data_IF_913434428028
#
_entry.id   IF_913434428028
#
_cell.length_a   1.000
_cell.length_b   1.000
_cell.length_c   1.000
_cell.angle_alpha   90.00
_cell.angle_beta   90.00
_cell.angle_gamma   90.00
#
_symmetry.space_group_name_H-M   'P 1'
#
loop_
_entity.id
_entity.type
_entity.pdbx_description
1 polymer ?
#
# COMPACT_ATOMS: atom_id res chain seq x y z
N UNK A 1 37.12 -3.78 9.59
CA UNK A 1 36.90 -2.92 8.46
C UNK A 1 35.34 -3.35 7.39
N UNK A 2 34.36 -2.96 7.79
CA UNK A 2 32.87 -3.70 7.44
C UNK A 2 31.69 -2.33 7.41
N UNK A 3 32.88 -1.72 5.84
CA UNK A 3 31.72 -0.68 5.11
C UNK A 3 31.41 -0.52 4.03
N UNK A 4 31.51 -1.80 3.12
CA UNK A 4 31.38 -1.64 1.99
C UNK A 4 30.22 -2.57 1.47
N UNK A 5 29.36 -2.69 2.20
CA UNK A 5 28.39 -3.97 1.71
C UNK A 5 27.31 -3.56 2.01
N UNK A 6 26.97 -2.21 2.31
CA UNK A 6 25.66 -1.49 2.83
C UNK A 6 25.20 -0.63 1.15
N UNK A 7 26.50 0.09 0.67
CA UNK A 7 26.29 0.65 -0.23
C UNK A 7 25.29 0.31 -1.46
N UNK A 8 25.78 -0.74 -2.01
CA UNK A 8 25.53 -1.48 -3.67
C UNK A 8 24.18 -1.82 -3.18
N UNK A 9 23.46 -2.56 -1.86
CA UNK A 9 22.10 -3.17 -2.02
C UNK A 9 21.06 -1.93 -1.89
N UNK A 10 21.58 -0.49 -0.80
CA UNK A 10 20.70 0.67 -1.28
C UNK A 10 20.92 0.90 -2.70
N UNK A 11 21.69 1.26 -3.14
CA UNK A 11 21.14 1.33 -5.03
C UNK A 11 20.60 0.56 -5.48
N UNK A 12 21.20 -0.36 -5.36
CA UNK A 12 19.68 -1.12 -6.15
C UNK A 12 18.67 -1.50 -5.72
N UNK A 13 18.41 -1.33 -4.39
CA UNK A 13 17.09 -1.04 -4.08
C UNK A 13 15.99 0.29 -4.33
N UNK A 14 16.99 1.04 -4.49
CA UNK A 14 16.28 2.18 -5.50
C UNK A 14 16.22 2.72 -6.36
N UNK A 15 16.51 1.70 -7.50
CA UNK A 15 16.27 1.59 -9.00
C UNK A 15 15.50 0.48 -9.12
N UNK A 16 15.22 -0.32 -8.17
CA UNK A 16 13.89 -1.02 -7.92
C UNK A 16 12.34 -0.47 -7.75
N UNK A 17 12.45 -0.17 -6.72
CA UNK A 17 11.39 1.49 -6.39
C UNK A 17 11.29 1.67 -7.58
N UNK A 18 12.17 2.61 -8.30
CA UNK A 18 11.80 3.61 -9.13
C UNK A 18 11.03 2.98 -10.56
N UNK A 19 11.62 2.26 -10.78
CA UNK A 19 11.38 0.86 -11.80
C UNK A 19 9.74 0.48 -11.42
N UNK A 20 9.57 -0.08 -10.23
CA UNK A 20 8.10 -0.83 -9.64
C UNK A 20 6.79 0.70 -10.02
N UNK A 21 8.02 1.71 -9.33
CA UNK A 21 6.63 3.37 -9.30
C UNK A 21 5.99 3.53 -10.60
N UNK A 22 7.37 3.57 -11.87
CA UNK A 22 7.23 3.94 -12.87
C UNK A 22 6.31 3.04 -13.45
N UNK A 23 6.34 1.39 -13.55
CA UNK A 23 5.43 0.47 -14.01
C UNK A 23 3.86 0.53 -13.38
N UNK A 24 3.40 0.76 -12.13
CA UNK A 24 2.45 0.85 -11.55
C UNK A 24 1.78 2.43 -12.10
N UNK A 25 2.66 3.33 -12.59
CA UNK A 25 2.04 4.98 -12.97
C UNK A 25 1.39 4.78 -14.55
N UNK A 26 2.36 3.66 -14.97
CA UNK A 26 1.99 4.08 -16.77
C UNK A 26 0.84 2.51 -16.48
N UNK A 27 0.82 1.65 -16.08
CA UNK A 27 -0.30 0.64 -16.18
C UNK A 27 -1.68 1.32 -15.48
N UNK A 28 -1.38 2.41 -14.43
CA UNK A 28 -2.70 3.32 -13.93
C UNK A 28 -3.20 4.20 -14.75
N UNK A 29 -2.60 4.45 -15.99
CA UNK A 29 -3.03 5.41 -17.46
C UNK A 29 -3.42 4.37 -18.34
N UNK A 30 -3.10 2.94 -18.22
CA UNK A 30 -3.04 2.13 -19.16
C UNK A 30 -4.65 1.36 -19.07
N UNK A 31 -4.92 1.88 -17.56
CA UNK A 31 -6.49 1.12 -17.01
C UNK A 31 -6.25 -0.62 -16.77
N UNK A 32 -5.18 -1.29 -16.65
CA UNK A 32 -5.00 -2.42 -16.54
C UNK A 32 -6.24 -2.87 -15.91
N UNK A 33 -7.10 -3.89 -16.39
CA UNK A 33 -8.22 -4.91 -15.64
C UNK A 33 -7.22 -5.87 -14.37
N UNK A 34 -6.21 -6.20 -14.62
CA UNK A 34 -5.64 -6.65 -13.62
C UNK A 34 -5.36 -6.21 -12.35
N UNK A 35 -5.26 -5.15 -12.73
CA UNK A 35 -4.46 -4.68 -10.93
C UNK A 35 -5.36 -2.87 -11.01
N UNK A 36 -5.93 -2.52 -9.81
CA UNK A 36 -6.70 -1.41 -9.35
C UNK A 36 -6.00 -0.92 -8.65
N UNK A 37 -4.58 -0.09 -8.42
CA UNK A 37 -3.88 0.92 -8.14
C UNK A 37 -4.46 2.85 -7.52
N UNK A 38 -4.78 2.65 -6.62
CA UNK A 38 -4.94 4.09 -6.17
C UNK A 38 -3.31 4.67 -5.60
N UNK A 39 -3.31 5.57 -6.85
CA UNK A 39 -2.11 6.67 -6.53
C UNK A 39 -2.25 7.67 -5.86
N UNK A 40 -1.62 8.48 -5.19
CA UNK A 40 -2.42 9.35 -3.81
C UNK A 40 -2.71 10.27 -4.26
N UNK A 41 -3.34 11.25 -5.10
CA UNK A 41 -4.76 11.98 -5.78
C UNK A 41 -5.97 11.60 -5.36
N UNK A 42 -5.80 10.19 -6.10
CA UNK A 42 -7.20 9.19 -5.74
C UNK A 42 -7.05 8.38 -4.48
N UNK A 43 -6.30 8.18 -4.14
CA UNK A 43 -6.49 7.70 -2.95
C UNK A 43 -6.78 8.84 -1.71
N UNK A 44 -6.29 10.20 -1.14
CA UNK A 44 -6.97 11.09 -0.86
C UNK A 44 -8.24 11.65 -1.31
N UNK A 45 -8.59 12.06 -2.27
CA UNK A 45 -9.91 12.11 -3.14
C UNK A 45 -11.18 10.88 -2.37
N UNK A 46 -10.67 9.42 -2.46
CA UNK A 46 -11.17 8.39 -2.14
C UNK A 46 -11.33 8.70 -0.36
N UNK A 47 -10.47 9.20 0.28
CA UNK A 47 -10.57 9.21 1.72
C UNK A 47 -11.94 10.96 1.85
N UNK A 48 -11.39 11.68 1.28
CA UNK A 48 -12.56 12.93 1.33
C UNK A 48 -13.80 12.47 0.92
N UNK A 49 -14.23 11.58 0.05
CA UNK A 49 -15.30 11.14 -0.84
C UNK A 49 -15.98 10.03 0.45
N UNK A 50 -15.03 9.61 1.53
CA UNK A 50 -15.64 8.92 2.42
C UNK A 50 -16.40 9.44 3.52
N UNK A 51 -15.47 10.93 3.91
CA UNK A 51 -15.37 11.53 5.31
C UNK A 51 -16.69 12.84 4.81
N UNK A 52 -16.94 13.07 3.12
CA UNK A 52 -18.25 13.56 2.64
C UNK A 52 -19.87 12.61 3.04
N UNK A 53 -19.14 11.35 2.63
CA UNK A 53 -20.74 10.45 2.83
C UNK A 53 -21.08 10.19 4.10
N UNK A 54 -19.94 10.12 5.55
CA UNK A 54 -20.59 9.97 6.77
C UNK A 54 -21.15 11.58 7.40
N UNK A 55 -20.48 11.99 7.06
CA UNK A 55 -20.99 13.68 7.39
C UNK A 55 -22.67 13.65 6.49
N UNK A 56 -22.45 13.46 5.88
CA UNK A 56 -24.03 13.60 4.51
C UNK A 56 -25.05 13.08 5.84
N UNK A 57 -25.93 13.62 5.51
CA UNK A 57 -27.75 13.81 6.48
C UNK A 57 -28.55 12.83 5.68
N UNK A 58 -28.57 12.52 4.24
CA UNK A 58 -29.65 12.16 3.57
C UNK A 58 -28.10 11.71 2.26
N UNK A 59 -28.08 10.52 2.76
CA UNK A 59 -27.10 9.80 1.71
C UNK A 59 -27.45 8.91 0.20
N UNK A 60 -27.03 9.43 -0.59
CA UNK A 60 -27.20 9.41 -1.99
C UNK A 60 -27.09 7.49 -2.49
N UNK A 61 -27.61 6.48 -2.83
CA UNK A 61 -27.31 4.87 -3.27
C UNK A 61 -25.90 4.85 -3.15
N UNK A 62 -24.89 5.71 -4.03
CA UNK A 62 -23.60 5.76 -4.32
C UNK A 62 -22.74 5.94 -2.68
N UNK A 63 -22.92 6.53 -1.79
CA UNK A 63 -22.37 7.25 -0.68
C UNK A 63 -23.02 5.91 0.20
N UNK A 64 -24.12 5.44 0.35
CA UNK A 64 -24.47 4.49 0.91
C UNK A 64 -23.79 3.17 0.77
N UNK A 65 -23.50 2.90 -0.66
CA UNK A 65 -22.59 1.99 -1.10
C UNK A 65 -21.06 1.70 -1.03
N UNK A 66 -20.94 3.44 -0.80
CA UNK A 66 -18.83 3.59 -0.12
C UNK A 66 -18.86 3.30 1.45
N UNK A 67 -19.76 3.91 1.88
CA UNK A 67 -19.84 3.34 3.08
C UNK A 67 -20.07 2.07 3.73
N UNK A 68 -20.83 1.30 3.03
CA UNK A 68 -20.89 -0.40 3.07
C UNK A 68 -19.87 -1.03 2.83
N UNK A 69 -18.22 -0.25 1.91
CA UNK A 69 -17.38 -0.69 1.75
C UNK A 69 -15.97 -0.14 2.31
N UNK A 70 -16.24 0.70 2.78
CA UNK A 70 -15.12 1.77 3.53
C UNK A 70 -15.21 2.67 4.20
N UNK A 71 -14.38 2.51 5.33
CA UNK A 71 -14.45 3.57 6.21
C UNK A 71 -13.17 4.50 6.32
N UNK A 72 -12.67 5.30 7.19
CA UNK A 72 -11.49 6.50 7.33
C UNK A 72 -10.59 6.32 8.61
N UNK A 73 -10.00 5.22 8.82
CA UNK A 73 -9.39 5.08 10.29
C UNK A 73 -7.92 6.38 10.19
N UNK A 74 -7.75 6.92 11.13
CA UNK A 74 -6.69 7.56 11.69
C UNK A 74 -5.46 6.52 12.72
N UNK A 75 -4.55 6.49 11.91
CA UNK A 75 -3.47 5.36 12.47
C UNK A 75 -1.69 6.54 12.59
N UNK A 76 -1.50 6.80 13.38
CA UNK A 76 -0.71 7.96 13.98
C UNK A 76 -1.34 9.06 13.39
N UNK A 77 -0.66 9.75 12.52
CA UNK A 77 -1.17 11.43 11.91
C UNK A 77 -1.33 10.84 10.53
N UNK A 78 -1.95 9.34 10.28
CA UNK A 78 -1.97 9.57 8.66
C UNK A 78 -3.11 8.60 9.03
N UNK A 79 -4.06 9.01 7.91
CA UNK A 79 -5.94 8.62 7.40
C UNK A 79 -5.23 7.45 6.57
N UNK A 80 -6.34 6.46 6.57
CA UNK A 80 -5.63 5.02 6.03
C UNK A 80 -7.56 5.03 5.65
N UNK A 81 -7.71 4.32 4.71
CA UNK A 81 -8.81 3.40 4.15
C UNK A 81 -8.67 1.61 4.64
N UNK A 82 -9.89 1.68 5.25
CA UNK A 82 -10.52 0.58 5.69
C UNK A 82 -10.88 0.05 4.75
N UNK A 83 -11.03 -1.54 4.84
CA UNK A 83 -12.47 -2.35 4.36
C UNK A 83 -13.31 -2.69 5.59
N UNK A 84 -14.55 -2.04 5.61
CA UNK A 84 -15.81 -2.10 6.07
C UNK A 84 -16.29 -3.64 6.48
N UNK A 85 -15.62 -4.61 6.91
CA UNK A 85 -15.52 -6.10 7.62
C UNK A 85 -15.69 -6.27 8.64
N UNK A 86 -16.62 -7.70 9.02
CA UNK A 86 -16.40 -7.94 10.63
C UNK A 86 -15.05 -8.68 10.58
N UNK A 87 -14.43 -8.83 11.46
CA UNK A 87 -12.44 -9.50 12.10
C UNK A 87 -11.82 -8.85 11.87
N UNK A 88 -10.73 -9.35 11.18
CA UNK A 88 -9.16 -8.38 11.20
C UNK A 88 -9.82 -7.22 10.41
N UNK A 89 -8.99 -6.28 10.27
CA UNK A 89 -8.88 -4.66 9.92
C UNK A 89 -7.22 -4.81 8.69
N UNK A 90 -8.45 -4.82 7.49
CA UNK A 90 -7.81 -4.51 6.27
C UNK A 90 -7.63 -2.90 5.68
N UNK A 91 -6.62 -2.45 5.77
CA UNK A 91 -6.15 -1.26 5.01
C UNK A 91 -5.73 -0.95 3.94
N UNK A 92 -6.28 -0.22 2.99
CA UNK A 92 -5.72 -0.25 1.57
C UNK A 92 -4.34 0.73 1.70
N UNK A 93 -3.35 0.51 0.51
CA UNK A 93 -2.35 1.16 0.68
C UNK A 93 -2.41 2.10 -0.61
N UNK A 94 -1.35 3.32 -0.44
CA UNK A 94 -1.63 4.04 -2.05
C UNK A 94 -0.51 3.89 -2.34
N UNK A 95 -0.52 3.68 -3.80
CA UNK A 95 0.80 3.16 -4.58
C UNK A 95 2.28 3.47 -4.50
N UNK A 96 2.38 4.58 -3.74
CA UNK A 96 4.06 4.63 -3.21
C UNK A 96 4.74 3.64 -2.69
N UNK A 97 3.45 3.68 -1.56
CA UNK A 97 3.76 3.20 -0.03
C UNK A 97 3.86 1.14 -0.42
N UNK A 98 3.36 1.02 -1.56
CA UNK A 98 3.18 -0.33 -2.09
C UNK A 98 4.21 -1.20 -1.86
N UNK A 99 5.53 -0.97 -2.72
CA UNK A 99 6.90 -0.94 -2.90
C UNK A 99 7.32 -0.96 -1.54
N UNK A 100 7.27 0.04 -0.71
CA UNK A 100 8.11 -0.11 0.35
C UNK A 100 7.62 -1.76 1.78
N UNK A 101 6.18 -1.45 1.38
CA UNK A 101 5.85 -2.99 2.22
C UNK A 101 6.20 -3.61 1.85
N UNK A 102 6.03 -4.10 0.57
CA UNK A 102 6.29 -5.19 -0.29
C UNK A 102 8.03 -5.74 -0.10
N UNK A 103 9.02 -4.48 0.02
CA UNK A 103 10.35 -5.14 0.43
C UNK A 103 10.54 -5.21 1.46
N UNK A 104 9.97 -3.97 2.76
CA UNK A 104 9.86 -4.85 4.35
C UNK A 104 9.62 -6.18 4.49
N UNK A 105 8.23 -6.83 3.52
CA UNK A 105 7.91 -8.04 4.17
C UNK A 105 8.97 -8.65 3.63
N UNK A 106 9.64 -8.68 2.28
CA UNK A 106 10.67 -9.44 1.43
C UNK A 106 11.88 -10.18 2.23
N UNK A 107 12.12 -9.01 2.97
CA UNK A 107 13.06 -8.46 3.64
C UNK A 107 12.94 -9.55 5.04
N UNK A 108 11.91 -9.13 5.83
CA UNK A 108 11.33 -9.91 7.21
C UNK A 108 11.43 -11.47 7.01
N UNK A 109 10.79 -11.62 5.16
CA UNK A 109 10.44 -12.88 5.79
C UNK A 109 11.75 -14.32 5.51
N UNK A 110 13.12 -13.28 5.29
CA UNK A 110 15.06 -13.56 5.07
C UNK A 110 14.75 -14.58 4.69
N UNK A 111 15.25 -14.52 3.03
CA UNK A 111 15.90 -15.88 2.36
C UNK A 111 15.75 -16.99 2.91
N UNK A 112 14.28 -17.20 3.02
CA UNK A 112 14.17 -18.31 3.96
C UNK A 112 15.17 -19.83 3.39
N UNK A 113 15.89 -19.94 2.67
CA UNK A 113 16.74 -21.12 2.18
C UNK A 113 17.77 -20.98 3.04
N UNK A 114 18.66 -19.39 2.87
CA UNK A 114 20.07 -19.29 3.73
C UNK A 114 20.17 -19.14 4.98
N UNK A 115 19.08 -18.36 5.96
CA UNK A 115 19.58 -18.54 7.16
C UNK A 115 19.09 -19.39 7.46
N UNK A 116 18.27 -20.35 7.44
CA UNK A 116 17.50 -21.39 8.06
C UNK A 116 18.75 -22.88 8.10
N UNK A 117 19.07 -22.22 6.89
CA UNK A 117 20.53 -23.75 6.76
C UNK A 117 21.96 -23.13 7.51
N UNK A 118 22.03 -21.88 7.72
CA UNK A 118 23.27 -21.02 8.66
C UNK A 118 22.62 -21.55 10.13
N UNK A 119 21.51 -21.52 10.74
CA UNK A 119 20.63 -21.84 11.99
C UNK A 119 20.82 -23.42 12.29
N UNK A 120 20.67 -24.07 11.41
CA UNK A 120 20.87 -25.78 11.40
C UNK A 120 21.76 -26.53 11.56
N UNK A 121 23.23 -25.67 11.86
CA UNK A 121 24.65 -26.06 11.79
C UNK A 121 25.24 -25.37 12.79
#
# INVERSE_FOLDING_TARGET
MAEHSTSSRQVGQKQWREKFLAEISDSEMKKSPYFNVLLSDKYSKLIERVEDAEKSEKRIPSQQRRLKRFSVLIIGEVKKIIAQMEGNIKYYLQGDELYDVIDVAHVAVRHGGRDKMLAET
#
